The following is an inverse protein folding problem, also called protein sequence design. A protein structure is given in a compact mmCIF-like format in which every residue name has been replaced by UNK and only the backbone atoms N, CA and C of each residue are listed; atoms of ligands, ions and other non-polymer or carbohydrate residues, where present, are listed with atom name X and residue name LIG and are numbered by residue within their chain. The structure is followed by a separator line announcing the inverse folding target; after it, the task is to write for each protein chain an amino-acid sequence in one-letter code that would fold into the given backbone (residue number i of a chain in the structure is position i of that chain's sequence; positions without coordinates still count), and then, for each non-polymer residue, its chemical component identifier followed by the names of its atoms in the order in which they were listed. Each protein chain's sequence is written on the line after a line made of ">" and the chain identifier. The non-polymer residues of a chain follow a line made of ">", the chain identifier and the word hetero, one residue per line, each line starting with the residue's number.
data_IF_669388093020
#
_entry.id   IF_669388093020
#
_cell.length_a   1.000
_cell.length_b   1.000
_cell.length_c   1.000
_cell.angle_alpha   90.00
_cell.angle_beta   90.00
_cell.angle_gamma   90.00
#
_symmetry.space_group_name_H-M   'P 1'
#
loop_
_entity.id
_entity.type
_entity.pdbx_description
1 polymer ?
#
# COMPACT_ATOMS: atom_id res chain seq x y z
N UNK A 1 17.11 10.46 22.72
CA UNK A 1 16.58 9.77 21.11
C UNK A 1 15.76 8.51 21.45
N UNK A 2 14.72 9.32 21.30
CA UNK A 2 13.44 7.74 21.33
C UNK A 2 13.92 6.49 20.53
N UNK A 3 14.13 5.52 20.78
CA UNK A 3 14.81 4.13 20.08
C UNK A 3 13.79 4.34 19.03
N UNK A 4 13.84 4.02 18.00
CA UNK A 4 12.67 4.01 16.78
C UNK A 4 12.33 2.85 16.77
N UNK A 5 11.14 2.79 16.89
CA UNK A 5 10.13 1.44 16.97
C UNK A 5 10.11 1.16 15.55
N UNK A 6 11.08 0.18 15.31
CA UNK A 6 11.06 -0.20 14.05
C UNK A 6 9.69 -1.48 13.87
N UNK A 7 9.18 -1.85 13.19
CA UNK A 7 8.34 -3.39 13.13
C UNK A 7 9.01 -4.46 12.98
N UNK A 8 9.23 -5.34 13.97
CA UNK A 8 10.92 -6.12 13.53
C UNK A 8 10.34 -7.44 12.21
N UNK A 9 9.27 -7.60 11.64
CA UNK A 9 8.53 -7.82 10.49
C UNK A 9 9.02 -7.07 9.38
N UNK A 10 9.64 -5.68 9.65
CA UNK A 10 9.49 -5.32 7.98
C UNK A 10 10.95 -5.39 7.39
N UNK A 11 11.47 -5.47 6.19
CA UNK A 11 12.88 -5.52 5.83
C UNK A 11 13.15 -3.81 5.79
N UNK A 12 13.96 -3.72 6.09
CA UNK A 12 14.91 -2.40 6.10
C UNK A 12 14.82 -1.59 4.84
N UNK A 13 13.82 -0.36 4.32
CA UNK A 13 13.16 0.14 3.58
C UNK A 13 15.29 0.64 2.63
N UNK A 14 15.85 1.18 3.46
CA UNK A 14 17.56 1.60 3.12
C UNK A 14 18.72 0.08 2.36
N UNK A 15 17.92 -0.75 2.71
CA UNK A 15 19.00 -2.31 2.72
C UNK A 15 18.20 -2.85 1.57
N UNK A 16 16.62 -3.35 1.12
CA UNK A 16 16.07 -3.94 0.34
C UNK A 16 14.72 -2.98 0.34
N UNK A 17 14.70 -2.05 -0.96
CA UNK A 17 13.45 -1.18 -0.67
C UNK A 17 12.37 -2.52 -1.59
N UNK A 18 12.62 -3.27 -2.45
CA UNK A 18 11.49 -3.84 -3.16
C UNK A 18 10.66 -4.91 -2.05
N UNK A 19 11.66 -5.40 -1.38
CA UNK A 19 10.97 -6.37 -0.20
C UNK A 19 10.40 -5.41 1.10
N UNK A 20 10.91 -4.56 1.17
CA UNK A 20 10.20 -3.52 2.31
C UNK A 20 8.72 -2.79 1.81
N UNK A 21 8.68 -2.57 0.34
CA UNK A 21 7.18 -2.19 -0.25
C UNK A 21 6.73 -3.56 -0.17
N UNK A 22 7.05 -4.53 -0.75
CA UNK A 22 6.26 -6.06 -0.78
C UNK A 22 6.05 -5.81 0.74
N UNK A 23 6.56 -5.90 2.04
CA UNK A 23 6.27 -6.33 3.04
C UNK A 23 4.81 -5.28 3.48
N UNK A 24 5.26 -3.91 3.33
CA UNK A 24 4.19 -2.80 3.69
C UNK A 24 3.04 -3.22 3.02
N UNK A 25 3.04 -3.41 1.59
CA UNK A 25 1.72 -3.60 0.81
C UNK A 25 0.84 -4.91 1.65
N UNK A 26 1.83 -6.14 2.09
CA UNK A 26 1.02 -7.39 2.32
C UNK A 26 0.54 -7.12 4.21
N UNK A 27 1.76 -6.61 4.95
CA UNK A 27 1.08 -6.76 6.24
C UNK A 27 0.46 -5.41 6.54
N UNK A 28 0.30 -4.28 5.96
CA UNK A 28 -1.06 -3.78 6.43
C UNK A 28 -2.17 -4.09 5.48
N UNK A 29 -2.17 -5.63 5.17
CA UNK A 29 -3.54 -5.56 4.46
C UNK A 29 -4.02 -5.07 3.25
N UNK A 30 -3.31 -4.57 2.39
CA UNK A 30 -3.59 -3.18 1.68
C UNK A 30 -3.64 -4.16 0.47
N UNK A 31 -3.18 -5.53 -0.16
CA UNK A 31 -3.06 -6.13 -1.17
C UNK A 31 -3.24 -7.50 -0.55
N UNK A 32 -3.48 -8.85 -1.38
CA UNK A 32 -2.83 -9.86 -1.45
C UNK A 32 -2.32 -10.30 -2.86
N UNK A 33 -1.76 -11.55 -2.93
CA UNK A 33 -1.51 -11.85 -4.22
C UNK A 33 -2.38 -12.81 -5.12
N UNK A 34 -2.68 -12.75 -5.92
CA UNK A 34 -3.48 -13.09 -7.21
C UNK A 34 -2.74 -14.47 -7.71
N UNK A 35 -3.63 -15.23 -7.93
CA UNK A 35 -2.94 -16.92 -8.55
C UNK A 35 -2.10 -16.46 -9.98
N UNK A 36 -2.41 -15.30 -10.48
CA UNK A 36 -2.14 -15.09 -12.31
C UNK A 36 -1.42 -14.01 -12.04
N UNK A 37 0.14 -14.07 -12.39
CA UNK A 37 1.37 -13.30 -12.71
C UNK A 37 0.90 -11.75 -12.79
N UNK A 38 1.66 -10.64 -12.33
CA UNK A 38 1.45 -9.57 -12.54
C UNK A 38 0.15 -8.90 -12.21
N UNK A 39 -0.89 -9.60 -11.63
CA UNK A 39 -2.39 -9.21 -11.02
C UNK A 39 -2.31 -9.71 -9.17
N UNK A 40 -2.86 -8.36 -8.66
CA UNK A 40 -2.71 -8.28 -7.15
C UNK A 40 -4.45 -7.84 -7.34
N UNK A 41 -5.06 -8.83 -5.69
CA UNK A 41 -5.99 -8.32 -5.21
C UNK A 41 -6.02 -7.37 -4.53
N UNK A 42 -6.76 -6.51 -4.01
CA UNK A 42 -7.06 -5.01 -3.67
C UNK A 42 -8.06 -5.23 -2.68
N UNK A 43 -7.46 -5.32 -1.33
CA UNK A 43 -8.24 -5.84 0.00
C UNK A 43 -9.07 -4.27 0.22
N UNK A 44 -10.22 -4.62 1.33
CA UNK A 44 -10.92 -3.54 1.33
C UNK A 44 -10.26 -1.79 2.38
N UNK A 45 -8.88 -2.55 2.68
CA UNK A 45 -8.18 -1.19 3.14
C UNK A 45 -7.49 -0.44 2.11
N UNK A 46 -6.95 -1.72 1.10
CA UNK A 46 -5.99 -0.65 -0.13
C UNK A 46 -7.45 -0.27 -1.24
N UNK A 47 -8.33 -0.84 -1.54
CA UNK A 47 -9.40 -0.11 -2.30
C UNK A 47 -10.07 0.93 -1.25
N UNK A 48 -10.23 1.15 0.02
CA UNK A 48 -10.73 2.68 0.21
C UNK A 48 -9.80 3.77 -0.14
N UNK A 49 -8.34 3.37 0.09
CA UNK A 49 -7.40 4.46 -0.46
C UNK A 49 -7.94 4.74 -2.00
N UNK A 50 -7.57 3.83 -2.84
CA UNK A 50 -8.49 3.78 -4.24
C UNK A 50 -9.65 4.72 -4.26
N UNK A 51 -10.45 4.60 -3.68
CA UNK A 51 -11.74 4.71 -3.82
C UNK A 51 -11.77 6.16 -3.81
N UNK A 52 -10.84 6.97 -2.13
CA UNK A 52 -10.64 8.08 -2.02
C UNK A 52 -9.81 9.49 -2.83
N UNK A 53 -9.02 8.50 -4.08
CA UNK A 53 -8.05 9.15 -4.97
C UNK A 53 -9.24 9.57 -5.36
N UNK A 54 -10.09 8.26 -6.22
CA UNK A 54 -10.70 8.22 -7.38
C UNK A 54 -11.96 9.67 -6.98
N UNK A 55 -12.43 9.88 -6.04
CA UNK A 55 -13.34 10.87 -5.42
C UNK A 55 -12.98 12.13 -5.72
N UNK A 56 -11.59 12.29 -4.97
CA UNK A 56 -10.97 13.65 -5.05
C UNK A 56 -10.50 14.22 -6.52
N UNK A 57 -10.09 13.23 -7.29
CA UNK A 57 -9.91 13.37 -8.85
C UNK A 57 -11.49 13.60 -9.44
N UNK A 58 -12.64 13.18 -9.21
CA UNK A 58 -13.22 13.30 -10.06
C UNK A 58 -14.40 14.70 -9.41
N UNK A 59 -14.23 15.06 -7.86
CA UNK A 59 -14.71 16.24 -7.44
C UNK A 59 -13.81 17.58 -8.42
N UNK A 60 -12.77 17.04 -8.19
CA UNK A 60 -11.64 18.33 -9.00
C UNK A 60 -11.95 18.62 -10.82
N UNK A 61 -12.37 17.26 -11.36
CA UNK A 61 -12.80 17.41 -13.15
C UNK A 61 -14.45 17.95 -13.09
N UNK A 62 -14.89 18.38 -12.06
CA UNK A 62 -16.63 18.81 -12.05
C UNK A 62 -16.52 20.28 -11.78
N UNK A 63 -15.47 20.25 -11.15
CA UNK A 63 -15.11 21.96 -11.16
C UNK A 63 -14.68 22.82 -12.27
N UNK A 64 -14.55 21.95 -13.40
CA UNK A 64 -14.49 22.92 -14.36
C UNK A 64 -15.42 22.57 -15.26
#
# INVERSE_FOLDING_TARGET
>A
MAKEKRVEQITDMETDFAQWFTDICTKAELIDYSGVKGFYILRPYGYAIWENIQRALDDMFKET
#
